data_IF_530768302732
#
_entry.id   IF_530768302732
#
_cell.length_a   1.000
_cell.length_b   1.000
_cell.length_c   1.000
_cell.angle_alpha   90.00
_cell.angle_beta   90.00
_cell.angle_gamma   90.00
#
_symmetry.space_group_name_H-M   'P 1'
#
loop_
_entity.id
_entity.type
_entity.pdbx_description
1 polymer ?
#
# COMPACT_ATOMS: atom_id res chain seq x y z
N UNK A 1 -13.04 -9.87 7.42
CA UNK A 1 -11.96 -10.93 5.88
C UNK A 1 -10.85 -10.16 6.27
N UNK A 2 -9.94 -11.29 6.97
CA UNK A 2 -8.49 -10.83 6.87
C UNK A 2 -8.09 -10.74 5.64
N UNK A 3 -6.99 -10.20 4.84
CA UNK A 3 -6.41 -9.83 3.30
C UNK A 3 -5.64 -11.11 3.84
N UNK A 4 -5.44 -12.35 3.33
CA UNK A 4 -4.95 -13.31 3.41
C UNK A 4 -3.62 -12.85 3.22
N UNK A 5 -2.38 -13.09 4.20
CA UNK A 5 -0.93 -13.06 4.29
C UNK A 5 -0.20 -12.54 3.25
N UNK A 6 -0.77 -13.41 1.85
CA UNK A 6 0.14 -13.50 0.62
C UNK A 6 -0.54 -12.36 -0.08
N UNK A 7 -1.95 -11.77 -0.14
CA UNK A 7 -2.21 -10.50 -0.60
C UNK A 7 -1.44 -9.38 0.02
N UNK A 8 -1.51 -9.09 1.51
CA UNK A 8 -0.71 -8.04 1.42
C UNK A 8 1.12 -8.34 0.91
N UNK A 9 1.60 -9.17 1.05
CA UNK A 9 2.69 -9.53 0.50
C UNK A 9 3.25 -9.00 -1.06
N UNK A 10 1.66 -9.62 -1.45
CA UNK A 10 2.19 -9.25 -3.18
C UNK A 10 1.43 -7.52 -3.29
N UNK A 11 0.67 -6.88 -2.77
CA UNK A 11 0.76 -5.65 -2.90
C UNK A 11 1.63 -4.71 -2.47
N UNK A 12 3.08 -5.41 -1.00
CA UNK A 12 3.80 -4.76 -0.96
C UNK A 12 4.79 -4.77 -2.24
N UNK A 13 4.95 -6.19 -2.86
CA UNK A 13 6.16 -6.36 -3.99
C UNK A 13 5.89 -4.96 -5.15
N UNK A 14 4.61 -5.13 -5.35
CA UNK A 14 4.12 -4.35 -6.55
C UNK A 14 4.52 -2.61 -6.18
N UNK A 15 4.35 -2.38 -4.60
CA UNK A 15 4.42 -1.01 -4.59
C UNK A 15 5.78 -0.59 -4.42
N UNK A 16 6.82 -1.93 -4.24
CA UNK A 16 8.53 -1.72 -4.16
C UNK A 16 9.02 -1.71 -5.48
N UNK A 17 8.27 -2.14 -6.60
CA UNK A 17 8.62 -2.37 -7.87
C UNK A 17 8.29 -1.07 -8.30
N UNK A 18 6.59 -0.45 -8.00
CA UNK A 18 6.32 1.01 -8.39
C UNK A 18 7.61 1.76 -8.18
N UNK A 19 7.60 2.03 -6.73
CA UNK A 19 8.36 2.96 -6.61
C UNK A 19 10.26 2.60 -6.84
N UNK A 20 10.92 1.61 -6.96
CA UNK A 20 12.10 1.57 -7.60
C UNK A 20 11.79 2.10 -8.98
N UNK A 21 10.74 1.71 -9.81
CA UNK A 21 10.85 2.41 -11.35
C UNK A 21 10.68 3.87 -11.39
N UNK A 22 10.12 4.86 -10.09
CA UNK A 22 10.18 5.95 -10.25
C UNK A 22 11.74 6.66 -10.18
N UNK A 23 12.77 5.95 -9.90
CA UNK A 23 13.99 6.14 -9.45
C UNK A 23 14.00 7.30 -7.66
N UNK A 24 13.29 6.92 -7.12
CA UNK A 24 12.92 7.43 -5.75
C UNK A 24 14.05 6.68 -5.29
N UNK A 25 14.77 7.74 -4.13
CA UNK A 25 15.49 7.08 -2.80
C UNK A 25 15.43 7.94 -1.93
N UNK A 26 15.60 7.35 -0.59
CA UNK A 26 15.52 7.46 0.80
C UNK A 26 13.83 8.03 1.10
N UNK A 27 13.60 9.28 1.33
CA UNK A 27 13.02 10.29 2.29
C UNK A 27 11.53 9.98 0.77
N UNK A 28 12.26 10.24 -0.19
CA UNK A 28 11.27 9.99 -1.25
C UNK A 28 10.29 8.85 -1.57
N UNK A 29 11.53 7.89 -1.77
CA UNK A 29 10.35 6.21 -1.77
C UNK A 29 9.92 5.71 -0.99
N UNK A 30 10.06 6.64 0.38
CA UNK A 30 8.86 6.37 1.57
C UNK A 30 7.65 6.87 1.03
N UNK A 31 7.83 8.13 0.53
CA UNK A 31 6.34 8.67 0.45
C UNK A 31 5.94 8.28 -0.89
N UNK A 32 6.15 7.86 -2.01
CA UNK A 32 6.04 7.25 -3.42
C UNK A 32 5.20 5.96 -2.75
N UNK A 33 6.04 4.97 -1.92
CA UNK A 33 4.92 4.10 -0.96
C UNK A 33 3.83 4.30 -0.17
N UNK A 34 4.05 5.18 0.48
CA UNK A 34 3.21 5.96 1.13
C UNK A 34 1.72 6.28 0.36
N UNK A 35 2.01 6.74 -0.76
CA UNK A 35 0.98 7.17 -2.01
C UNK A 35 0.14 6.42 -2.58
N UNK A 36 0.87 5.06 -2.70
CA UNK A 36 0.48 4.19 -3.41
C UNK A 36 -0.19 3.29 -2.32
N UNK A 37 0.36 3.05 -1.38
CA UNK A 37 -0.93 2.17 -0.37
C UNK A 37 -2.25 3.11 0.30
N UNK A 38 -1.91 4.44 0.29
CA UNK A 38 -3.58 5.38 0.53
C UNK A 38 -4.15 5.03 -0.78
N UNK A 39 -3.55 5.04 -2.11
CA UNK A 39 -4.68 4.62 -3.52
C UNK A 39 -5.55 3.47 -3.18
N UNK A 40 -4.34 2.33 -2.80
CA UNK A 40 -5.39 1.05 -3.15
C UNK A 40 -5.97 1.25 -1.61
N UNK A 41 -5.63 1.55 -0.39
CA UNK A 41 -6.73 1.80 0.70
C UNK A 41 -7.81 2.31 0.08
N UNK A 42 -7.56 3.81 -0.71
CA UNK A 42 -9.25 4.24 -1.38
C UNK A 42 -9.79 3.53 -2.08
N UNK A 43 -9.03 2.19 -2.94
CA UNK A 43 -9.97 1.89 -3.80
C UNK A 43 -10.49 0.77 -3.44
N UNK A 44 -10.23 -0.10 -2.44
CA UNK A 44 -10.48 -0.95 -1.71
C UNK A 44 -11.90 -0.44 -0.64
N UNK A 45 -11.35 0.36 -0.15
CA UNK A 45 -12.91 1.19 0.55
C UNK A 45 -14.28 1.83 -0.49
N UNK A 46 -14.04 2.00 -1.61
CA UNK A 46 -15.08 2.22 -3.08
C UNK A 46 -15.84 1.19 -2.93
N UNK A 47 -15.86 -0.22 -2.25
CA UNK A 47 -17.03 -1.35 -2.06
C UNK A 47 -17.57 -1.32 -0.81
N UNK A 48 -18.61 -0.10 -0.71
CA UNK A 48 -19.06 -0.02 0.56
C UNK A 48 -19.62 -1.04 1.38
N UNK A 49 -19.77 -2.24 0.30
CA UNK A 49 -20.16 -3.52 1.34
C UNK A 49 -19.25 -4.60 1.91
N UNK A 50 -17.82 -4.11 2.02
CA UNK A 50 -16.76 -4.69 2.45
C UNK A 50 -16.27 -3.32 3.45
N UNK A 51 -15.45 -4.70 4.75
CA UNK A 51 -15.13 -3.65 5.92
C UNK A 51 -13.96 -2.48 5.27
N UNK A 52 -13.96 -1.36 5.70
CA UNK A 52 -13.16 -0.45 5.39
C UNK A 52 -11.91 -0.26 6.23
N UNK A 53 -10.64 -0.64 5.42
CA UNK A 53 -9.21 -0.38 5.36
C UNK A 53 -8.67 0.74 6.33
N UNK A 54 -7.72 0.69 6.73
CA UNK A 54 -7.23 1.79 7.27
C UNK A 54 -5.44 1.36 7.77
N UNK A 55 -5.02 2.37 6.83
CA UNK A 55 -3.35 2.09 7.20
C UNK A 55 -3.10 2.21 8.00
N UNK A 56 -1.93 1.73 8.89
CA UNK A 56 -1.41 1.31 10.11
C UNK A 56 -0.17 2.08 9.80
N UNK A 57 0.38 3.27 10.38
CA UNK A 57 1.88 3.32 10.53
C UNK A 57 2.35 2.40 11.23
N UNK A 58 3.42 1.84 10.51
CA UNK A 58 4.65 1.13 10.89
C UNK A 58 5.77 1.67 12.34
N UNK A 59 5.40 1.31 12.95
CA UNK A 59 6.28 1.90 14.15
C UNK A 59 7.29 1.49 14.14
N UNK A 60 8.55 1.83 13.19
CA UNK A 60 9.64 1.09 13.43
C UNK A 60 10.70 1.86 14.62
#
# INVERSE_FOLDING_TARGET
>A
MLFGMDEAIRLHGIAQTAAIQTGAKGHELDQVIALIFDVLVAQANRDENRPSLKLIEGTN
#
